data_IF_578464281865
#
_entry.id   IF_578464281865
#
_cell.length_a   1.000
_cell.length_b   1.000
_cell.length_c   1.000
_cell.angle_alpha   90.00
_cell.angle_beta   90.00
_cell.angle_gamma   90.00
#
_symmetry.space_group_name_H-M   'P 1'
#
loop_
_entity.id
_entity.type
_entity.pdbx_description
1 polymer ?
#
# COMPACT_ATOMS: atom_id res chain seq x y z
N UNK A 1 8.57 -33.98 17.17
CA UNK A 1 7.66 -34.28 16.14
C UNK A 1 7.58 -33.57 15.11
N UNK A 2 8.38 -34.22 14.05
CA UNK A 2 8.33 -34.09 12.60
C UNK A 2 7.04 -33.71 11.88
N UNK A 3 6.45 -32.15 11.43
CA UNK A 3 5.44 -32.23 10.69
C UNK A 3 6.18 -31.82 9.37
N UNK A 4 6.68 -33.52 8.68
CA UNK A 4 6.77 -33.56 7.35
C UNK A 4 5.15 -32.75 6.68
N UNK A 5 5.54 -31.44 7.08
CA UNK A 5 4.48 -31.09 5.72
C UNK A 5 4.57 -31.56 4.42
N UNK A 6 3.84 -32.33 4.30
CA UNK A 6 3.38 -33.12 2.99
C UNK A 6 3.38 -32.23 1.62
N UNK A 7 4.14 -32.07 0.90
CA UNK A 7 5.00 -31.30 -0.09
C UNK A 7 3.54 -31.67 -1.51
N UNK A 8 2.31 -32.12 -1.01
CA UNK A 8 1.45 -32.81 -1.65
C UNK A 8 -0.28 -32.20 -1.42
N UNK A 9 -0.31 -31.47 -0.42
CA UNK A 9 -1.96 -30.78 -0.60
C UNK A 9 -2.10 -29.61 -1.12
N UNK A 10 -2.79 -29.86 -2.60
CA UNK A 10 -3.47 -29.06 -3.46
C UNK A 10 -3.77 -27.81 -2.89
N UNK A 11 -4.38 -27.68 -1.49
CA UNK A 11 -4.81 -26.48 -1.23
C UNK A 11 -3.99 -25.31 -0.65
N UNK A 12 -2.66 -26.30 -0.13
CA UNK A 12 -1.48 -25.67 0.34
C UNK A 12 -0.97 -24.73 -0.66
N UNK A 13 -0.99 -25.63 -1.70
CA UNK A 13 0.09 -25.12 -3.21
C UNK A 13 -0.85 -23.56 -3.41
N UNK A 14 -2.11 -23.69 -3.47
CA UNK A 14 -2.90 -22.45 -4.01
C UNK A 14 -2.53 -21.70 -2.95
N UNK A 15 -3.06 -21.78 -1.87
CA UNK A 15 -3.00 -20.59 -0.52
C UNK A 15 -1.56 -19.77 -1.14
N UNK A 16 -0.34 -20.37 -1.37
CA UNK A 16 0.77 -20.15 -1.77
C UNK A 16 1.07 -19.18 -3.06
N UNK A 17 0.12 -19.81 -3.48
CA UNK A 17 0.19 -18.93 -4.87
C UNK A 17 -0.80 -18.19 -4.49
N UNK A 18 -1.94 -17.48 -4.58
CA UNK A 18 -2.64 -16.46 -4.32
C UNK A 18 -2.04 -15.53 -3.36
N UNK A 19 -1.07 -16.04 -1.92
CA UNK A 19 -0.40 -15.01 -1.43
C UNK A 19 0.39 -14.37 -2.39
N UNK A 20 1.25 -15.30 -2.83
CA UNK A 20 2.57 -14.55 -4.22
C UNK A 20 1.90 -13.39 -4.99
N UNK A 21 0.51 -13.79 -5.76
CA UNK A 21 -0.38 -12.76 -6.51
C UNK A 21 -0.71 -12.00 -5.66
N UNK A 22 -1.36 -11.67 -4.29
CA UNK A 22 -1.61 -10.68 -3.37
C UNK A 22 0.11 -9.63 -3.07
N UNK A 23 1.08 -10.88 -3.09
CA UNK A 23 2.34 -9.74 -2.91
C UNK A 23 2.42 -8.91 -4.31
N UNK A 24 2.63 -9.17 -5.30
CA UNK A 24 2.67 -8.83 -6.42
C UNK A 24 1.81 -7.28 -6.84
N UNK A 25 0.86 -7.79 -6.46
CA UNK A 25 -0.36 -6.42 -6.17
C UNK A 25 0.11 -5.57 -5.70
N UNK A 26 0.12 -6.02 -4.12
CA UNK A 26 0.58 -4.67 -3.38
C UNK A 26 1.97 -3.96 -3.70
N UNK A 27 3.27 -4.56 -3.79
CA UNK A 27 3.84 -3.98 -4.88
C UNK A 27 3.86 -3.40 -5.56
N UNK A 28 3.24 -3.57 -6.69
CA UNK A 28 2.52 -2.74 -7.90
C UNK A 28 1.87 -1.31 -7.24
N UNK A 29 0.71 -1.47 -6.63
CA UNK A 29 0.32 -0.54 -6.14
C UNK A 29 1.00 0.21 -5.08
N UNK A 30 2.21 -0.01 -4.26
CA UNK A 30 2.88 0.56 -3.28
C UNK A 30 4.20 1.43 -4.43
N UNK A 31 4.55 1.03 -5.56
CA UNK A 31 5.07 1.53 -6.76
C UNK A 31 4.08 2.68 -7.14
N UNK A 32 2.96 2.03 -7.62
CA UNK A 32 1.97 3.36 -8.34
C UNK A 32 2.22 4.53 -7.40
N UNK A 33 1.13 4.21 -6.15
CA UNK A 33 1.49 5.28 -5.07
C UNK A 33 2.86 5.60 -4.82
N UNK A 34 3.83 5.69 -4.82
CA UNK A 34 4.88 6.43 -4.55
C UNK A 34 5.27 7.35 -5.39
N UNK A 35 4.75 6.89 -7.22
CA UNK A 35 5.01 7.83 -8.01
C UNK A 35 3.89 8.44 -8.03
N UNK A 36 2.84 8.49 -8.20
CA UNK A 36 1.34 9.81 -7.70
C UNK A 36 2.07 10.74 -6.59
N UNK A 37 2.79 10.54 -5.77
CA UNK A 37 3.11 11.05 -4.86
C UNK A 37 4.23 11.85 -5.13
N UNK A 38 5.40 11.03 -6.25
CA UNK A 38 6.12 12.07 -7.09
C UNK A 38 5.87 13.27 -7.50
N UNK A 39 4.57 13.03 -8.63
CA UNK A 39 3.87 13.61 -9.40
C UNK A 39 3.03 14.68 -8.33
N UNK A 40 2.63 14.53 -7.39
CA UNK A 40 2.43 15.42 -6.41
C UNK A 40 2.92 16.44 -6.07
N UNK A 41 4.19 16.57 -5.60
CA UNK A 41 5.53 17.13 -5.45
C UNK A 41 5.79 17.59 -6.42
N UNK A 42 6.13 17.78 -7.38
CA UNK A 42 6.11 18.07 -8.98
C UNK A 42 5.09 19.14 -9.44
N UNK A 43 4.26 18.93 -8.69
CA UNK A 43 2.75 19.88 -8.55
C UNK A 43 2.18 19.85 -9.60
N UNK A 44 1.94 18.49 -10.34
CA UNK A 44 0.97 17.81 -11.15
C UNK A 44 -0.56 17.96 -10.62
N UNK A 45 -0.93 18.14 -9.34
CA UNK A 45 -2.26 18.66 -8.91
C UNK A 45 -2.54 20.24 -8.45
N UNK A 46 -1.68 21.23 -8.36
CA UNK A 46 -1.70 22.25 -8.49
C UNK A 46 -2.79 23.10 -9.33
N UNK A 47 -3.29 22.43 -10.13
CA UNK A 47 -4.62 23.30 -10.90
C UNK A 47 -6.20 22.58 -10.10
N UNK A 48 -5.57 21.46 -9.24
CA UNK A 48 -7.41 20.96 -8.68
C UNK A 48 -8.00 22.27 -7.70
N UNK A 49 -9.38 21.88 -7.80
CA UNK A 49 -9.57 22.67 -6.69
C UNK A 49 -10.44 21.62 -5.75
N UNK A 50 -9.82 21.51 -5.00
CA UNK A 50 -9.72 20.38 -3.75
C UNK A 50 -10.05 21.27 -2.28
N UNK A 51 -11.49 21.21 -2.28
CA UNK A 51 -11.79 21.52 -1.03
C UNK A 51 -11.72 20.70 0.34
N UNK A 52 -10.81 21.06 0.85
CA UNK A 52 -10.54 20.35 2.41
C UNK A 52 -11.97 21.11 3.73
N UNK A 53 -12.19 19.95 3.95
CA UNK A 53 -13.85 20.18 4.97
C UNK A 53 -12.48 20.42 6.45
N UNK A 54 -13.51 22.01 6.87
CA UNK A 54 -13.27 22.53 8.37
C UNK A 54 -12.72 21.46 9.15
N UNK A 55 -13.27 20.67 9.22
CA UNK A 55 -13.20 19.77 10.70
C UNK A 55 -11.96 19.02 10.64
N UNK A 56 -11.04 18.68 9.31
CA UNK A 56 -9.82 17.99 8.99
C UNK A 56 -9.22 18.87 9.03
N UNK A 57 -8.96 20.68 9.00
CA UNK A 57 -7.73 21.35 9.41
C UNK A 57 -6.96 21.42 10.54
N UNK A 58 -8.01 21.12 11.94
CA UNK A 58 -7.25 20.45 12.95
C UNK A 58 -5.43 19.49 13.27
N UNK A 59 -5.70 19.10 12.30
CA UNK A 59 -4.46 17.90 12.16
C UNK A 59 -3.60 18.54 11.52
N UNK A 60 -3.83 19.26 10.29
CA UNK A 60 -2.83 19.77 9.96
C UNK A 60 -3.27 21.42 9.53
N UNK A 61 -3.57 22.40 10.15
CA UNK A 61 -3.75 24.01 9.91
C UNK A 61 -2.95 24.40 8.90
N UNK A 62 -1.57 24.11 8.18
CA UNK A 62 -0.90 24.75 7.08
C UNK A 62 -0.30 24.02 6.18
N UNK A 63 -1.54 22.99 5.84
CA UNK A 63 -0.72 22.29 4.65
C UNK A 63 -1.32 22.54 3.49
N UNK A 64 -0.91 23.05 2.49
CA UNK A 64 -1.77 23.68 1.40
C UNK A 64 -2.34 22.29 0.86
N UNK A 65 -3.25 22.76 0.31
CA UNK A 65 -4.26 21.50 -0.80
C UNK A 65 -3.65 20.41 -1.87
N UNK A 66 -2.57 20.63 -2.65
CA UNK A 66 -1.56 20.07 -3.02
C UNK A 66 -0.45 19.18 -2.27
N UNK A 67 -0.25 19.58 -1.22
CA UNK A 67 0.69 18.89 -0.08
C UNK A 67 -0.08 17.66 0.75
N UNK A 68 -1.63 17.71 0.38
CA UNK A 68 -2.34 16.55 0.67
C UNK A 68 -2.26 15.87 -0.02
N UNK A 69 -1.99 15.89 -1.36
CA UNK A 69 -2.43 14.62 -1.92
C UNK A 69 -0.97 13.86 -2.60
N UNK A 70 -0.26 14.51 -1.70
CA UNK A 70 1.00 13.95 -1.51
C UNK A 70 1.18 12.67 -0.40
N UNK A 71 0.50 13.40 0.62
CA UNK A 71 0.74 12.91 2.06
C UNK A 71 -0.45 11.74 1.75
N UNK A 72 -1.30 11.98 1.26
CA UNK A 72 -2.31 10.45 0.91
C UNK A 72 -1.67 9.69 0.22
N UNK A 73 -0.91 9.84 -0.89
CA UNK A 73 -0.41 9.07 -1.66
C UNK A 73 0.70 8.22 -1.00
N UNK A 74 1.67 9.31 -0.94
CA UNK A 74 3.04 8.28 0.63
C UNK A 74 2.19 7.63 1.33
N UNK A 75 0.70 7.86 2.54
CA UNK A 75 0.59 7.23 3.24
C UNK A 75 0.02 5.95 2.82
N UNK A 76 -0.38 5.35 1.04
CA UNK A 76 -1.02 4.30 0.41
C UNK A 76 -0.02 3.44 0.45
N UNK A 77 1.32 4.44 -0.39
CA UNK A 77 2.73 3.68 -0.67
C UNK A 77 2.86 2.67 0.87
N UNK A 78 2.74 3.49 1.80
CA UNK A 78 3.25 3.12 3.09
C UNK A 78 2.31 1.98 3.97
N UNK A 79 1.30 2.11 3.27
CA UNK A 79 -0.04 0.95 3.83
C UNK A 79 0.34 -0.55 3.25
N UNK A 80 0.63 -0.03 1.62
CA UNK A 80 0.81 -1.13 0.75
C UNK A 80 1.99 -2.08 1.45
N UNK A 81 2.97 -1.60 1.49
CA UNK A 81 4.47 -1.63 1.88
C UNK A 81 4.20 -2.67 3.27
N UNK A 82 3.50 -2.38 4.42
CA UNK A 82 3.31 -3.09 5.65
C UNK A 82 2.23 -4.02 5.19
N UNK A 83 0.99 -4.31 4.51
CA UNK A 83 0.09 -5.33 3.98
C UNK A 83 1.12 -6.12 3.03
N UNK A 84 2.34 -5.81 2.27
CA UNK A 84 3.06 -6.74 1.37
C UNK A 84 4.16 -7.34 2.92
N UNK A 85 4.46 -6.74 3.76
CA UNK A 85 5.60 -7.34 4.92
C UNK A 85 4.19 -7.90 5.99
N UNK A 86 3.10 -8.01 5.96
CA UNK A 86 2.02 -9.46 6.77
C UNK A 86 2.00 -10.52 5.15
N UNK A 87 1.93 -10.26 4.51
CA UNK A 87 1.08 -11.36 3.64
C UNK A 87 3.21 -12.28 3.33
N UNK A 88 4.05 -11.37 3.16
CA UNK A 88 5.76 -12.33 2.80
C UNK A 88 5.59 -12.56 4.40
N UNK A 89 4.99 -12.10 5.71
CA UNK A 89 5.40 -13.34 6.77
C UNK A 89 4.27 -14.37 6.84
N UNK A 90 3.33 -14.06 6.17
CA UNK A 90 2.27 -15.51 5.99
C UNK A 90 3.09 -16.32 5.15
N UNK A 91 3.49 -16.04 4.27
CA UNK A 91 4.38 -16.81 2.97
C UNK A 91 5.05 -17.64 3.87
N UNK A 92 5.69 -17.07 4.57
CA UNK A 92 7.08 -18.06 5.58
C UNK A 92 6.29 -19.05 6.66
N UNK A 93 4.51 -18.69 6.80
CA UNK A 93 4.32 -19.54 7.93
C UNK A 93 3.41 -20.92 7.42
N UNK A 94 3.40 -20.61 6.06
CA UNK A 94 2.92 -21.72 5.45
C UNK A 94 3.78 -22.16 4.82
#
# INVERSE_FOLDING_TARGET
MNTTVSYTDPGAMLGKTVLKIGQVVLALLAVASGYMAYLASEGLFSGWDIEIEEDLVWLFPRIEPEEWIFYFFIGLAVKFLIWLGVLAWLDRKI
#
